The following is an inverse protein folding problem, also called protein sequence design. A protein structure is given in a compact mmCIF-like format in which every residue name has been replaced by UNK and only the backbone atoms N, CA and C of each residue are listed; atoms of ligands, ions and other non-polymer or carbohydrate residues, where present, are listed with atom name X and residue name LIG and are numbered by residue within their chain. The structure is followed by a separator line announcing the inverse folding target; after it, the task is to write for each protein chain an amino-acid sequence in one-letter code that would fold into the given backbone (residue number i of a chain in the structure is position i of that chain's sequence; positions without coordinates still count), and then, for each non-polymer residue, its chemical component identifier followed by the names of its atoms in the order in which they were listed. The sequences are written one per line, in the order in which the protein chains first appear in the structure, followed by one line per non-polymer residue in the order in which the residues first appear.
data_IF_485946656431
#
_entry.id   IF_485946656431
#
_cell.length_a   1.000
_cell.length_b   1.000
_cell.length_c   1.000
_cell.angle_alpha   90.00
_cell.angle_beta   90.00
_cell.angle_gamma   90.00
#
_symmetry.space_group_name_H-M   'P 1'
#
loop_
_entity.id
_entity.type
_entity.pdbx_description
1 polymer ?
#
# COMPACT_ATOMS: atom_id res chain seq x y z
N UNK A 1 -47.12 57.02 -38.65
CA UNK A 1 -45.65 56.50 -39.12
C UNK A 1 -45.78 55.27 -37.74
N UNK A 2 -45.97 54.26 -38.52
CA UNK A 2 -45.78 52.53 -37.84
C UNK A 2 -44.02 52.39 -38.02
N UNK A 3 -43.59 52.58 -36.97
CA UNK A 3 -41.85 51.77 -37.15
C UNK A 3 -42.00 50.26 -37.01
N UNK A 4 -42.32 49.60 -37.85
CA UNK A 4 -42.11 48.20 -37.79
C UNK A 4 -40.68 48.03 -37.33
N UNK A 5 -40.59 48.19 -35.89
CA UNK A 5 -39.34 47.61 -34.98
C UNK A 5 -39.03 46.06 -35.50
N UNK A 6 -38.24 45.73 -36.05
CA UNK A 6 -37.77 44.67 -36.70
C UNK A 6 -37.28 43.89 -35.53
N UNK A 7 -38.49 43.04 -34.88
CA UNK A 7 -38.42 42.50 -33.58
C UNK A 7 -37.37 41.07 -33.93
N UNK A 8 -36.40 41.25 -34.35
CA UNK A 8 -35.59 39.39 -34.51
C UNK A 8 -35.27 39.21 -32.75
N UNK A 9 -35.56 38.12 -32.43
CA UNK A 9 -35.05 37.84 -31.12
C UNK A 9 -33.70 37.57 -31.20
N UNK A 10 -32.81 38.30 -29.83
CA UNK A 10 -31.63 38.14 -29.55
C UNK A 10 -30.65 36.79 -29.65
N UNK A 11 -29.83 36.46 -30.48
CA UNK A 11 -29.51 35.06 -30.25
C UNK A 11 -28.04 34.79 -29.93
N UNK A 12 -27.63 35.98 -29.63
CA UNK A 12 -26.32 36.34 -29.26
C UNK A 12 -25.89 35.47 -28.30
N UNK A 13 -26.28 35.36 -26.83
CA UNK A 13 -25.94 34.32 -25.84
C UNK A 13 -25.93 32.90 -26.33
N UNK A 14 -27.10 32.55 -26.86
CA UNK A 14 -27.63 31.23 -27.33
C UNK A 14 -26.38 30.64 -28.76
N UNK A 15 -26.33 31.39 -29.53
CA UNK A 15 -25.10 31.18 -30.11
C UNK A 15 -23.67 30.92 -29.50
N UNK A 16 -23.32 31.52 -28.75
CA UNK A 16 -22.26 31.55 -27.38
C UNK A 16 -22.32 30.41 -26.78
N UNK A 17 -23.12 30.13 -26.29
CA UNK A 17 -23.28 29.03 -25.36
C UNK A 17 -23.48 27.68 -26.84
N UNK A 18 -23.65 27.50 -27.35
CA UNK A 18 -24.03 26.68 -28.57
C UNK A 18 -22.25 26.24 -29.12
N UNK A 19 -21.72 27.26 -29.43
CA UNK A 19 -20.07 26.87 -29.77
C UNK A 19 -19.63 26.67 -28.61
N UNK A 20 -19.72 27.06 -27.33
CA UNK A 20 -19.05 26.63 -26.31
C UNK A 20 -18.97 25.26 -25.97
N UNK A 21 -20.79 24.42 -25.50
CA UNK A 21 -20.73 23.05 -26.02
C UNK A 21 -20.51 22.15 -27.01
N UNK A 22 -20.18 22.65 -27.86
CA UNK A 22 -19.89 21.96 -29.28
C UNK A 22 -18.24 22.10 -29.21
N UNK A 23 -17.76 22.83 -28.68
CA UNK A 23 -15.80 22.99 -28.33
C UNK A 23 -15.54 22.08 -27.30
N UNK A 24 -16.62 21.27 -26.47
CA UNK A 24 -15.75 20.42 -25.54
C UNK A 24 -15.75 19.12 -25.77
N UNK A 25 -14.37 18.89 -25.46
CA UNK A 25 -13.43 17.92 -25.42
C UNK A 25 -14.38 16.44 -24.69
N UNK A 26 -15.02 15.78 -24.48
CA UNK A 26 -15.77 14.90 -24.13
C UNK A 26 -14.54 13.86 -23.36
N UNK A 27 -13.66 13.74 -23.96
CA UNK A 27 -12.85 12.77 -23.72
C UNK A 27 -11.77 13.41 -21.96
N UNK A 28 -12.12 13.97 -21.73
CA UNK A 28 -11.44 15.02 -20.60
C UNK A 28 -12.72 15.03 -19.43
N UNK A 29 -13.60 14.40 -19.41
CA UNK A 29 -14.58 14.46 -18.69
C UNK A 29 -15.33 13.48 -18.43
N UNK A 30 -16.16 13.01 -17.08
CA UNK A 30 -16.65 11.84 -16.80
C UNK A 30 -17.67 11.64 -18.09
N UNK A 31 -17.85 10.36 -18.31
CA UNK A 31 -19.14 10.10 -19.23
C UNK A 31 -20.37 10.91 -18.68
N UNK A 32 -20.95 10.62 -17.71
CA UNK A 32 -22.02 11.36 -16.78
C UNK A 32 -21.94 12.59 -17.29
N UNK A 33 -21.51 13.10 -16.43
CA UNK A 33 -21.37 15.10 -17.26
C UNK A 33 -21.29 15.24 -18.45
N UNK A 34 -20.62 14.54 -19.52
CA UNK A 34 -20.70 14.92 -20.98
C UNK A 34 -21.87 14.62 -21.52
N UNK A 35 -22.65 13.54 -20.93
CA UNK A 35 -23.99 13.40 -21.45
C UNK A 35 -25.08 14.24 -21.24
N UNK A 36 -25.06 14.98 -20.32
CA UNK A 36 -26.03 16.30 -20.35
C UNK A 36 -25.87 17.34 -20.95
N UNK A 37 -24.52 17.74 -21.73
CA UNK A 37 -23.93 18.35 -22.59
C UNK A 37 -24.43 18.50 -24.18
N UNK A 38 -24.41 16.96 -24.28
CA UNK A 38 -24.96 15.74 -25.86
C UNK A 38 -26.10 16.20 -25.51
N UNK A 39 -26.93 15.91 -24.67
CA UNK A 39 -28.28 16.19 -24.04
C UNK A 39 -28.81 17.28 -24.36
N UNK A 40 -28.16 18.16 -23.70
CA UNK A 40 -28.53 20.15 -24.60
C UNK A 40 -28.45 20.02 -25.45
N UNK A 41 -27.03 19.91 -26.52
CA UNK A 41 -27.06 20.24 -27.95
C UNK A 41 -27.83 19.84 -28.60
N UNK A 42 -28.76 18.56 -28.66
CA UNK A 42 -29.79 17.80 -28.81
C UNK A 42 -30.72 18.24 -28.91
N UNK A 43 -31.38 18.69 -27.72
CA UNK A 43 -32.47 19.12 -27.15
C UNK A 43 -32.61 20.74 -27.73
N UNK A 44 -31.83 21.90 -27.83
CA UNK A 44 -31.67 22.94 -28.25
C UNK A 44 -30.84 23.18 -29.33
N UNK A 45 -30.83 22.13 -30.25
CA UNK A 45 -30.16 22.49 -31.72
C UNK A 45 -30.65 23.58 -32.48
N UNK A 46 -29.64 24.18 -33.35
CA UNK A 46 -29.66 25.17 -33.51
C UNK A 46 -31.27 25.28 -34.65
N UNK A 47 -31.37 24.14 -35.65
CA UNK A 47 -32.44 24.66 -36.43
C UNK A 47 -33.99 24.62 -35.38
N UNK A 48 -33.92 24.10 -34.13
CA UNK A 48 -35.55 24.25 -33.26
C UNK A 48 -34.85 25.54 -33.17
N UNK A 49 -34.12 26.03 -32.34
CA UNK A 49 -33.85 27.57 -31.57
C UNK A 49 -34.35 28.54 -32.30
N UNK A 50 -33.75 28.63 -33.33
CA UNK A 50 -33.70 29.75 -34.66
C UNK A 50 -35.37 29.70 -35.11
N UNK A 51 -36.50 28.56 -34.94
CA UNK A 51 -37.74 28.32 -35.42
C UNK A 51 -38.30 28.80 -33.70
N UNK A 52 -37.84 29.58 -32.66
CA UNK A 52 -38.45 30.23 -31.79
C UNK A 52 -38.95 31.37 -32.28
N UNK A 53 -39.77 31.64 -31.37
CA UNK A 53 -41.09 33.05 -31.85
C UNK A 53 -40.60 33.96 -30.23
N UNK A 54 -40.35 33.53 -29.37
CA UNK A 54 -39.97 34.14 -27.77
C UNK A 54 -38.78 34.44 -27.39
N UNK A 55 -38.44 35.28 -27.15
CA UNK A 55 -37.25 35.61 -26.46
C UNK A 55 -36.79 34.78 -25.31
N UNK A 56 -37.87 34.83 -24.44
CA UNK A 56 -37.56 33.71 -22.95
C UNK A 56 -37.45 32.48 -23.53
N UNK A 57 -37.27 31.71 -24.35
CA UNK A 57 -36.97 30.32 -24.98
C UNK A 57 -35.41 30.77 -25.53
N UNK A 58 -35.14 31.37 -26.22
CA UNK A 58 -33.68 31.58 -26.63
C UNK A 58 -32.74 31.68 -25.48
N UNK A 59 -33.02 32.85 -25.14
CA UNK A 59 -32.45 32.84 -23.39
C UNK A 59 -33.14 31.43 -22.75
N UNK A 60 -33.86 30.43 -22.17
CA UNK A 60 -33.71 29.69 -21.62
C UNK A 60 -33.18 28.36 -22.34
N UNK A 61 -32.56 28.01 -23.71
CA UNK A 61 -31.92 27.43 -24.47
C UNK A 61 -29.84 27.69 -24.02
N UNK A 62 -30.15 28.90 -24.22
CA UNK A 62 -28.64 29.61 -23.50
C UNK A 62 -28.31 29.05 -22.38
N UNK A 63 -29.07 29.50 -21.95
CA UNK A 63 -28.59 29.33 -19.88
C UNK A 63 -28.47 27.21 -19.80
N UNK A 64 -29.06 26.81 -20.53
CA UNK A 64 -29.37 25.12 -20.07
C UNK A 64 -27.67 24.56 -21.14
N UNK A 65 -27.50 25.24 -22.19
CA UNK A 65 -26.45 25.40 -22.56
C UNK A 65 -25.25 25.06 -21.80
N UNK A 66 -25.29 26.66 -21.38
CA UNK A 66 -24.69 26.84 -20.13
C UNK A 66 -24.19 26.15 -18.88
N UNK A 67 -25.36 25.25 -18.36
CA UNK A 67 -25.23 24.80 -17.09
C UNK A 67 -25.14 23.82 -17.32
N UNK A 68 -24.95 22.98 -18.66
CA UNK A 68 -24.69 21.68 -19.04
C UNK A 68 -22.99 21.82 -19.22
N UNK A 69 -22.40 22.69 -19.56
CA UNK A 69 -20.90 22.93 -19.96
C UNK A 69 -20.78 22.96 -18.51
N UNK A 70 -20.99 24.29 -17.58
CA UNK A 70 -20.58 24.24 -16.06
C UNK A 70 -20.78 23.41 -15.57
N UNK A 71 -21.59 22.20 -15.41
CA UNK A 71 -21.46 20.90 -14.78
C UNK A 71 -20.92 19.73 -15.04
N UNK A 72 -19.94 19.87 -16.09
CA UNK A 72 -18.78 19.15 -16.41
C UNK A 72 -17.88 18.83 -15.18
N UNK A 73 -17.58 17.62 -15.08
CA UNK A 73 -16.44 16.78 -13.79
C UNK A 73 -15.33 16.33 -14.89
N UNK A 74 -14.95 16.63 -14.89
CA UNK A 74 -13.38 16.43 -15.29
C UNK A 74 -12.87 14.87 -14.74
N UNK A 75 -12.51 14.05 -15.75
CA UNK A 75 -11.84 12.38 -15.26
C UNK A 75 -10.84 12.72 -13.81
N UNK A 76 -10.49 11.96 -12.85
CA UNK A 76 -9.55 12.27 -12.30
C UNK A 76 -8.36 11.72 -13.18
N UNK A 77 -7.23 12.52 -13.28
CA UNK A 77 -5.74 12.54 -12.99
C UNK A 77 -4.68 11.46 -12.34
N UNK A 78 -5.12 10.89 -11.25
CA UNK A 78 -4.62 10.01 -10.54
C UNK A 78 -5.47 9.14 -9.70
N UNK A 79 -4.81 7.99 -9.75
CA UNK A 79 -5.36 7.14 -8.75
C UNK A 79 -4.90 7.08 -7.34
N UNK A 80 -5.90 6.22 -6.53
CA UNK A 80 -5.61 6.21 -5.21
C UNK A 80 -5.35 4.91 -4.46
N UNK A 81 -4.07 4.69 -3.74
CA UNK A 81 -4.24 2.79 -3.74
C UNK A 81 -3.95 3.26 -2.29
N UNK A 82 -4.59 1.84 -2.05
CA UNK A 82 -4.91 1.84 -0.18
C UNK A 82 -3.93 0.73 0.07
N UNK A 83 -3.30 1.05 1.19
CA UNK A 83 -1.83 0.01 1.66
C UNK A 83 -2.42 -0.84 2.82
N UNK A 84 -2.66 -1.89 3.59
CA UNK A 84 -3.53 -2.71 4.91
C UNK A 84 -1.74 -3.14 5.50
N UNK A 85 -1.29 -2.52 6.56
CA UNK A 85 -0.40 -3.23 6.90
C UNK A 85 -0.57 -4.25 7.44
N UNK A 86 -0.05 -5.49 8.25
CA UNK A 86 -0.67 -6.60 8.90
C UNK A 86 -1.06 -6.15 10.64
N UNK A 87 -0.75 -5.08 11.08
CA UNK A 87 -1.56 -4.49 12.62
C UNK A 87 -3.09 -3.93 11.61
N UNK A 88 -3.56 -3.97 10.62
CA UNK A 88 -4.93 -3.20 10.46
C UNK A 88 -5.03 -1.93 10.03
N UNK A 89 -3.63 -0.97 10.54
CA UNK A 89 -3.13 0.08 9.96
C UNK A 89 -3.22 0.17 8.69
N UNK A 90 -3.87 1.24 7.61
CA UNK A 90 -3.42 1.78 6.65
C UNK A 90 -3.48 2.93 6.19
N UNK A 91 -2.52 3.03 5.07
CA UNK A 91 -2.10 4.34 4.52
C UNK A 91 -2.29 4.30 2.70
N UNK A 92 -2.49 5.50 2.68
CA UNK A 92 -2.88 5.51 1.13
C UNK A 92 -1.64 6.29 0.10
N UNK A 93 -1.74 6.12 -0.85
CA UNK A 93 -0.46 6.64 -1.94
C UNK A 93 -1.54 6.76 -2.84
N UNK A 94 -1.05 7.97 -3.49
CA UNK A 94 -1.44 8.56 -4.89
C UNK A 94 -0.49 8.44 -5.89
N UNK A 95 -0.48 7.99 -7.43
CA UNK A 95 -0.15 7.82 -8.14
C UNK A 95 -1.18 8.15 -9.34
N UNK A 96 -0.12 9.19 -10.43
CA UNK A 96 -1.03 9.45 -12.21
C UNK A 96 -1.61 8.03 -12.40
N UNK A 97 -2.79 8.72 -12.97
CA UNK A 97 -3.31 7.47 -13.84
C UNK A 97 -3.09 6.59 -14.21
N UNK A 98 -3.43 5.00 -14.10
CA UNK A 98 -2.35 4.18 -14.40
C UNK A 98 -0.96 4.06 -14.56
N UNK A 99 -0.59 4.81 -13.79
CA UNK A 99 1.01 4.86 -13.29
C UNK A 99 1.25 3.76 -11.94
N UNK A 100 1.86 2.80 -11.88
CA UNK A 100 2.17 2.17 -10.70
C UNK A 100 2.30 3.04 -9.81
N UNK A 101 2.21 2.78 -8.19
CA UNK A 101 2.21 3.44 -7.27
C UNK A 101 3.79 3.06 -6.65
N UNK A 102 4.18 4.11 -6.22
CA UNK A 102 5.61 4.13 -4.97
C UNK A 102 4.71 3.41 -3.85
N UNK A 103 5.26 1.90 -3.42
CA UNK A 103 4.15 1.60 -2.16
C UNK A 103 4.97 1.93 -0.98
N UNK A 104 4.25 2.06 0.35
CA UNK A 104 5.05 2.30 1.30
C UNK A 104 6.54 0.95 1.85
N UNK A 105 7.25 1.25 2.99
CA UNK A 105 7.88 0.05 3.44
C UNK A 105 6.57 -0.24 4.10
N UNK A 106 7.19 -2.10 4.10
CA UNK A 106 7.06 -2.51 5.12
C UNK A 106 6.64 -2.99 5.98
N UNK A 107 6.11 -3.61 7.38
CA UNK A 107 6.40 -4.03 8.36
C UNK A 107 7.95 -4.58 8.76
N UNK A 108 8.94 -3.57 9.42
CA UNK A 108 10.06 -4.44 9.71
C UNK A 108 10.05 -5.89 10.28
N UNK A 109 10.64 -7.10 9.66
CA UNK A 109 11.06 -8.53 10.19
C UNK A 109 11.47 -8.25 11.69
N UNK A 110 10.19 -9.51 11.81
CA UNK A 110 10.54 -9.80 13.07
C UNK A 110 11.15 -11.60 13.39
N UNK A 111 12.07 -11.80 14.69
CA UNK A 111 12.87 -12.67 14.63
C UNK A 111 12.11 -13.43 16.05
N UNK A 112 11.46 -14.43 16.53
CA UNK A 112 11.45 -15.10 17.68
C UNK A 112 12.38 -16.65 17.70
N UNK A 113 12.85 -16.70 18.81
CA UNK A 113 13.36 -17.79 19.22
C UNK A 113 12.41 -18.91 19.80
N UNK A 114 12.40 -19.86 19.13
CA UNK A 114 11.54 -21.15 19.18
C UNK A 114 12.00 -22.01 20.29
N UNK A 115 12.44 -21.84 20.91
CA UNK A 115 13.02 -22.59 22.29
C UNK A 115 13.66 -23.80 21.72
N UNK A 116 13.66 -24.48 20.48
CA UNK A 116 14.36 -25.53 20.13
C UNK A 116 15.42 -26.05 19.64
N UNK A 117 16.61 -24.83 19.24
CA UNK A 117 17.27 -24.59 18.46
C UNK A 117 17.24 -24.11 17.24
N UNK A 118 16.07 -23.82 16.69
CA UNK A 118 15.46 -22.77 15.65
C UNK A 118 14.72 -21.67 16.03
N UNK A 119 14.89 -20.96 14.73
CA UNK A 119 14.00 -19.72 15.17
C UNK A 119 13.27 -19.31 13.62
N UNK A 120 12.26 -18.50 14.05
CA UNK A 120 11.22 -18.00 13.08
C UNK A 120 11.38 -16.68 12.90
N UNK A 121 11.98 -16.03 11.22
CA UNK A 121 11.82 -14.99 10.79
C UNK A 121 10.78 -14.73 10.19
N UNK A 122 9.96 -13.48 10.68
CA UNK A 122 8.97 -13.06 9.85
C UNK A 122 9.04 -11.89 8.81
N UNK A 123 9.19 -12.08 7.61
CA UNK A 123 8.96 -10.84 6.63
C UNK A 123 7.83 -10.47 5.92
N UNK A 124 7.79 -9.31 5.23
CA UNK A 124 6.35 -8.67 5.28
C UNK A 124 6.19 -8.47 3.27
N UNK A 125 5.71 -8.78 2.93
CA UNK A 125 5.62 -8.38 1.15
C UNK A 125 4.39 -7.44 1.17
N UNK A 126 4.33 -6.95 -0.08
CA UNK A 126 2.85 -6.27 -0.34
C UNK A 126 2.21 -7.26 -1.09
N UNK A 127 0.61 -7.87 -1.17
CA UNK A 127 -0.37 -8.89 -1.73
C UNK A 127 -1.05 -7.87 -2.04
N UNK A 128 -1.25 -8.09 -4.13
CA UNK A 128 -2.13 -7.36 -4.29
C UNK A 128 -3.91 -8.11 -4.16
N UNK A 129 -4.92 -7.19 -3.53
CA UNK A 129 -6.22 -7.84 -2.89
C UNK A 129 -7.65 -7.69 -3.91
N UNK A 130 -7.26 -6.02 -4.56
CA UNK A 130 -8.27 -5.49 -5.55
C UNK A 130 -7.39 -4.85 -6.63
N UNK A 131 -8.36 -3.86 -6.98
CA UNK A 131 -7.60 -3.05 -8.56
C UNK A 131 -6.57 -1.67 -8.08
N UNK A 132 -6.89 -1.72 -6.86
CA UNK A 132 -6.10 -0.40 -6.43
C UNK A 132 -6.27 -0.59 -4.39
N UNK A 133 -6.27 -1.82 -4.15
CA UNK A 133 -5.72 -2.42 -3.01
C UNK A 133 -4.54 -2.87 -2.38
N UNK A 134 -3.98 -3.45 -1.44
CA UNK A 134 -2.64 -4.09 -1.13
C UNK A 134 -3.08 -4.56 0.01
N UNK A 135 -2.43 -5.54 0.47
CA UNK A 135 -2.30 -5.99 1.90
C UNK A 135 -1.10 -6.69 2.35
N UNK A 136 -0.30 -6.30 3.57
CA UNK A 136 0.95 -7.23 3.85
C UNK A 136 0.57 -8.84 3.83
N UNK A 137 1.41 -9.22 3.65
CA UNK A 137 1.62 -10.60 3.65
C UNK A 137 2.86 -11.27 4.41
N UNK A 138 2.57 -11.61 5.77
CA UNK A 138 3.75 -12.44 6.40
C UNK A 138 4.05 -13.57 5.41
N UNK A 139 5.46 -13.93 5.67
CA UNK A 139 6.29 -14.90 4.78
C UNK A 139 7.17 -15.09 6.03
N UNK A 140 7.00 -16.42 7.06
CA UNK A 140 7.49 -16.98 7.79
C UNK A 140 8.52 -18.04 7.23
N UNK A 141 9.47 -18.32 7.98
CA UNK A 141 11.00 -18.94 7.53
C UNK A 141 11.45 -19.28 8.71
N UNK A 142 11.80 -20.40 9.24
CA UNK A 142 12.35 -20.85 10.00
C UNK A 142 13.44 -22.10 9.90
N UNK A 143 14.25 -21.12 10.35
CA UNK A 143 15.86 -22.07 10.58
C UNK A 143 16.25 -22.22 11.63
N UNK A 144 17.34 -23.20 11.53
CA UNK A 144 18.30 -24.11 12.41
C UNK A 144 18.99 -22.46 13.21
N UNK A 145 19.23 -22.49 14.68
CA UNK A 145 20.33 -21.58 15.21
C UNK A 145 21.76 -22.15 14.81
N UNK A 146 22.03 -20.72 14.50
CA UNK A 146 23.98 -20.86 14.19
C UNK A 146 24.69 -20.77 15.65
N UNK A 147 25.23 -21.30 16.24
CA UNK A 147 25.63 -21.19 17.25
C UNK A 147 27.51 -20.64 17.08
N UNK A 148 28.16 -19.57 17.96
CA UNK A 148 29.46 -18.94 17.94
C UNK A 148 29.93 -19.84 18.64
N UNK A 149 31.23 -19.33 19.13
CA UNK A 149 32.51 -20.52 19.80
C UNK A 149 31.40 -20.39 21.15
N UNK A 150 31.96 -21.66 21.65
CA UNK A 150 31.25 -22.22 23.01
C UNK A 150 32.54 -21.59 24.10
N UNK A 151 31.28 -20.39 25.12
CA UNK A 151 32.30 -20.46 26.48
C UNK A 151 32.08 -21.05 27.76
N UNK A 152 33.66 -21.40 28.49
CA UNK A 152 32.94 -22.11 29.88
C UNK A 152 31.87 -21.35 30.64
N UNK A 153 31.12 -22.26 30.92
CA UNK A 153 30.15 -21.16 32.24
C UNK A 153 30.53 -22.20 33.53
N UNK A 154 30.93 -23.17 33.60
CA UNK A 154 31.19 -23.87 35.01
C UNK A 154 32.39 -25.15 34.38
N UNK A 155 33.88 -24.89 35.17
CA UNK A 155 35.04 -25.29 35.04
C UNK A 155 34.92 -27.33 35.12
N UNK A 156 35.24 -27.58 34.35
CA UNK A 156 35.16 -29.07 34.82
C UNK A 156 36.32 -29.57 35.92
N UNK A 157 36.56 -30.31 36.46
CA UNK A 157 36.92 -30.98 37.91
C UNK A 157 37.74 -32.54 37.65
N UNK A 158 38.45 -33.22 38.26
CA UNK A 158 38.41 -34.31 38.28
C UNK A 158 36.80 -35.28 38.75
N UNK A 159 36.48 -34.29 39.29
CA UNK A 159 35.40 -35.15 40.39
C UNK A 159 34.14 -34.42 39.61
N UNK A 160 34.04 -33.51 38.52
CA UNK A 160 32.59 -33.14 38.59
C UNK A 160 32.82 -32.62 37.19
N UNK A 161 32.07 -33.03 36.19
CA UNK A 161 31.89 -32.67 35.05
C UNK A 161 31.48 -30.90 34.76
N UNK A 162 32.32 -29.79 33.73
CA UNK A 162 31.70 -28.91 33.71
C UNK A 162 30.53 -28.42 32.68
N UNK A 163 30.50 -27.60 32.36
CA UNK A 163 29.32 -26.86 31.18
C UNK A 163 29.93 -25.47 30.27
N UNK A 164 29.53 -25.30 29.08
CA UNK A 164 29.94 -24.25 28.36
C UNK A 164 28.53 -24.50 27.68
N UNK A 165 28.38 -22.99 27.03
CA UNK A 165 27.59 -22.65 26.15
C UNK A 165 27.91 -21.49 25.31
N UNK A 166 26.87 -21.38 24.08
CA UNK A 166 26.94 -20.55 22.71
C UNK A 166 25.60 -20.08 22.61
N UNK A 167 25.59 -18.76 21.99
CA UNK A 167 24.22 -17.84 21.60
C UNK A 167 24.03 -17.86 20.24
N UNK A 168 23.24 -18.31 19.71
CA UNK A 168 22.37 -17.94 18.36
C UNK A 168 22.80 -16.74 18.52
N UNK A 169 23.76 -15.73 16.88
CA UNK A 169 23.96 -14.74 16.69
C UNK A 169 22.51 -13.78 16.32
N UNK A 170 21.41 -14.71 15.88
CA UNK A 170 20.14 -14.38 15.38
C UNK A 170 19.02 -13.91 16.41
N UNK A 171 18.56 -14.77 16.82
CA UNK A 171 17.34 -15.24 17.93
C UNK A 171 17.81 -14.81 19.77
N UNK A 172 19.29 -15.03 19.83
CA UNK A 172 20.00 -15.14 21.50
C UNK A 172 19.79 -16.46 22.11
N UNK A 173 18.94 -17.83 21.44
CA UNK A 173 18.90 -18.54 22.08
C UNK A 173 20.52 -19.22 22.16
N UNK A 174 20.18 -20.04 23.51
CA UNK A 174 21.60 -20.52 24.48
C UNK A 174 21.38 -22.06 24.22
N UNK A 175 22.62 -22.26 23.59
CA UNK A 175 22.81 -23.79 23.56
C UNK A 175 23.93 -24.22 24.77
N UNK A 176 23.37 -24.98 25.75
CA UNK A 176 24.49 -25.26 26.20
C UNK A 176 24.69 -26.96 26.55
N UNK A 177 25.74 -27.31 26.48
CA UNK A 177 26.00 -28.50 26.69
C UNK A 177 26.95 -28.90 27.85
N UNK A 178 27.73 -30.37 27.82
CA UNK A 178 28.39 -30.65 29.18
C UNK A 178 29.74 -30.49 28.83
N UNK A 179 30.57 -30.06 29.11
CA UNK A 179 31.98 -30.36 29.21
C UNK A 179 32.71 -31.70 30.44
N UNK A 180 33.36 -32.79 30.07
CA UNK A 180 33.76 -33.93 29.96
C UNK A 180 34.62 -33.29 31.63
N UNK A 181 34.57 -34.39 32.29
CA UNK A 181 35.49 -34.39 33.38
C UNK A 181 36.99 -34.10 33.13
N UNK A 182 37.81 -33.24 34.01
CA UNK A 182 39.47 -33.64 33.97
C UNK A 182 39.30 -35.30 34.30
N UNK A 183 40.83 -35.45 33.62
CA UNK A 183 41.36 -36.69 33.35
C UNK A 183 42.04 -37.11 35.01
N UNK A 184 41.37 -37.62 36.03
CA UNK A 184 42.16 -37.58 37.18
C UNK A 184 42.88 -39.18 37.50
N UNK A 185 43.18 -39.63 36.34
CA UNK A 185 43.86 -41.32 36.37
C UNK A 185 45.53 -40.90 37.42
N UNK A 186 46.35 -39.83 36.96
CA UNK A 186 47.10 -39.78 37.61
C UNK A 186 46.96 -39.48 39.22
N UNK A 187 45.94 -38.79 39.21
CA UNK A 187 46.01 -37.84 40.60
C UNK A 187 45.21 -38.93 41.38
N UNK A 188 44.59 -40.51 41.11
CA UNK A 188 43.84 -41.35 41.99
C UNK A 188 44.91 -42.21 41.74
N UNK A 189 46.06 -42.65 40.96
CA UNK A 189 46.98 -43.70 40.94
C UNK A 189 48.36 -42.85 42.39
N UNK A 190 48.31 -41.68 42.24
CA UNK A 190 48.68 -41.07 43.48
C UNK A 190 48.74 -41.49 45.15
N UNK A 191 47.53 -41.19 44.59
CA UNK A 191 46.22 -41.08 45.62
C UNK A 191 46.48 -42.45 46.82
N UNK A 192 46.05 -43.49 45.18
CA UNK A 192 46.18 -44.87 46.07
C UNK A 192 47.58 -45.46 46.64
N UNK A 193 48.78 -44.66 46.05
CA UNK A 193 50.16 -45.31 46.13
C UNK A 193 50.18 -44.62 47.94
N UNK A 194 49.78 -43.50 47.98
CA UNK A 194 50.24 -42.36 49.43
C UNK A 194 49.30 -43.08 50.65
N UNK A 195 48.02 -43.98 50.43
CA UNK A 195 47.23 -44.64 51.04
C UNK A 195 48.02 -45.89 51.44
N UNK A 196 48.37 -46.59 50.40
CA UNK A 196 48.87 -47.93 50.79
C UNK A 196 50.63 -47.88 51.43
N UNK A 197 50.98 -46.70 51.81
CA UNK A 197 52.27 -46.88 52.75
C UNK A 197 51.90 -46.20 54.72
N UNK A 198 50.72 -46.28 54.21
CA UNK A 198 50.53 -45.79 55.63
C UNK A 198 49.51 -47.42 56.41
#
# INVERSE_FOLDING_TARGET
DTQTKDDKLDGTAYYAALDAAKAVDGTKYTAESYAKVTAALETYAQAKVEAYTDQAQVTAAATALENAVNGLEALPTSDVYTYTFAGGKTQTVTADKGAAPIAPANTAATTVDNNDGTHTVTSYTWEKTGEFTFAEKANADTKDCTYGEYTTVTASTIAKAGTEKATCSVCGHEDVRDLAKLDGTAYYAALAKAEAVK
#
